data_IF_889998113047
#
_entry.id   IF_889998113047
#
_cell.length_a   1.000
_cell.length_b   1.000
_cell.length_c   1.000
_cell.angle_alpha   90.00
_cell.angle_beta   90.00
_cell.angle_gamma   90.00
#
_symmetry.space_group_name_H-M   'P 1'
#
loop_
_entity.id
_entity.type
_entity.pdbx_description
1 polymer ?
#
# COMPACT_ATOMS: atom_id res chain seq x y z
N UNK A 1 36.77 33.92 8.31
CA UNK A 1 36.66 35.34 7.25
C UNK A 1 36.04 34.46 6.14
N UNK A 2 34.89 34.94 5.64
CA UNK A 2 34.44 36.28 4.82
C UNK A 2 34.98 36.24 3.82
N UNK A 3 34.73 36.68 2.53
CA UNK A 3 33.74 36.86 2.06
C UNK A 3 33.60 35.62 0.73
N UNK A 4 32.08 35.48 0.07
CA UNK A 4 30.68 36.42 0.13
C UNK A 4 30.43 37.07 -0.70
N UNK A 5 30.22 36.87 -2.63
CA UNK A 5 29.51 37.59 -3.12
C UNK A 5 28.32 36.18 -4.36
N UNK A 6 27.29 36.61 -4.21
CA UNK A 6 26.31 37.10 -4.44
C UNK A 6 25.83 38.29 -5.60
N UNK A 7 24.63 37.95 -6.10
CA UNK A 7 24.33 38.35 -7.78
C UNK A 7 24.62 37.49 -8.40
N UNK A 8 23.73 36.97 -9.47
CA UNK A 8 23.10 37.89 -10.75
C UNK A 8 21.74 36.68 -10.25
N UNK A 9 20.10 38.00 -9.81
CA UNK A 9 18.98 37.17 -10.51
C UNK A 9 18.27 37.58 -11.97
N UNK A 10 17.46 37.02 -12.42
CA UNK A 10 17.27 37.72 -13.49
C UNK A 10 15.67 36.61 -13.67
N UNK A 11 14.52 37.70 -13.74
CA UNK A 11 13.38 37.22 -13.45
C UNK A 11 13.00 37.97 -14.17
N UNK A 12 12.38 37.12 -15.66
CA UNK A 12 12.08 37.38 -16.78
C UNK A 12 10.51 37.00 -16.62
N UNK A 13 9.64 37.93 -16.31
CA UNK A 13 8.17 37.41 -16.09
C UNK A 13 7.55 37.53 -17.24
N UNK A 14 7.35 36.77 -17.87
CA UNK A 14 6.58 36.66 -19.00
C UNK A 14 4.76 36.66 -18.53
N UNK A 15 4.58 38.23 -18.61
CA UNK A 15 2.65 37.85 -18.39
C UNK A 15 2.16 37.84 -19.84
N UNK A 16 1.65 36.90 -19.96
CA UNK A 16 0.66 35.88 -20.90
C UNK A 16 -0.75 36.32 -20.37
N UNK A 17 -1.88 37.04 -20.90
CA UNK A 17 -2.62 37.53 -20.72
C UNK A 17 -3.87 36.82 -20.51
N UNK A 18 -5.02 37.19 -19.21
CA UNK A 18 -6.03 36.38 -19.22
C UNK A 18 -7.01 37.06 -20.22
N UNK A 19 -7.38 35.92 -21.08
CA UNK A 19 -8.53 36.32 -22.14
C UNK A 19 -10.10 34.46 -21.35
N UNK A 20 -11.24 35.86 -21.29
CA UNK A 20 -12.18 35.20 -20.18
C UNK A 20 -12.34 34.39 -21.23
N UNK A 21 -12.87 32.81 -20.36
CA UNK A 21 -13.83 32.00 -20.72
C UNK A 21 -13.71 30.70 -19.83
N UNK A 22 -14.36 31.43 -18.72
CA UNK A 22 -14.30 30.55 -17.23
C UNK A 22 -16.33 29.65 -17.85
N UNK A 23 -16.18 29.06 -18.26
CA UNK A 23 -17.62 27.89 -18.47
C UNK A 23 -17.61 27.14 -16.93
N UNK A 24 -18.83 27.22 -16.42
CA UNK A 24 -19.18 26.53 -15.25
C UNK A 24 -18.67 25.21 -14.88
N UNK A 25 -17.44 25.07 -14.01
CA UNK A 25 -17.35 23.91 -13.38
C UNK A 25 -17.07 23.86 -12.03
N UNK A 26 -18.57 23.70 -11.13
CA UNK A 26 -18.89 23.78 -9.53
C UNK A 26 -17.68 22.50 -9.47
N UNK A 27 -16.88 22.58 -8.69
CA UNK A 27 -15.93 21.17 -8.08
C UNK A 27 -15.71 22.20 -7.01
N UNK A 28 -16.63 21.72 -6.04
CA UNK A 28 -16.51 22.11 -3.96
C UNK A 28 -15.36 21.47 -4.09
N UNK A 29 -14.17 21.66 -2.98
CA UNK A 29 -13.19 21.42 -2.91
C UNK A 29 -13.69 20.76 -1.30
N UNK A 30 -14.71 21.05 -0.41
CA UNK A 30 -15.06 20.43 0.51
C UNK A 30 -15.83 19.29 0.53
N UNK A 31 -15.44 18.39 1.48
CA UNK A 31 -16.66 17.90 2.17
C UNK A 31 -16.67 16.16 1.65
N UNK A 32 -16.05 16.03 0.50
CA UNK A 32 -16.16 14.46 -0.11
C UNK A 32 -15.14 13.50 0.39
N UNK A 33 -14.44 14.15 1.38
CA UNK A 33 -13.02 12.64 1.41
C UNK A 33 -13.37 12.24 3.14
N UNK A 34 -14.09 12.63 3.40
CA UNK A 34 -14.78 12.01 5.29
C UNK A 34 -15.83 11.55 5.03
N UNK A 35 -17.11 10.85 4.14
CA UNK A 35 -17.88 10.51 4.21
C UNK A 35 -18.02 8.73 4.50
N UNK A 36 -18.55 8.23 5.47
CA UNK A 36 -18.18 7.15 5.72
C UNK A 36 -18.94 6.03 4.16
N UNK A 37 -18.16 5.37 4.20
CA UNK A 37 -18.42 4.07 3.14
C UNK A 37 -19.99 4.16 2.65
N UNK A 38 -20.92 3.25 4.04
CA UNK A 38 -22.09 3.55 3.82
C UNK A 38 -23.01 4.43 3.16
N UNK A 39 -22.28 5.88 3.05
CA UNK A 39 -23.02 6.61 2.70
C UNK A 39 -23.08 7.27 1.20
N UNK A 40 -21.92 6.45 0.44
CA UNK A 40 -21.68 6.87 -1.13
C UNK A 40 -22.56 6.07 -1.61
N UNK A 41 -23.07 6.75 -2.77
CA UNK A 41 -24.25 6.22 -3.52
C UNK A 41 -23.90 4.97 -4.40
N UNK A 42 -25.27 4.08 -5.20
CA UNK A 42 -24.83 2.60 -5.80
C UNK A 42 -23.91 3.49 -7.16
N UNK A 43 -24.06 4.25 -7.56
CA UNK A 43 -23.56 4.39 -9.21
C UNK A 43 -21.51 4.30 -8.54
N UNK A 44 -21.57 4.79 -7.51
CA UNK A 44 -20.24 5.49 -6.69
C UNK A 44 -19.34 3.93 -6.73
N UNK A 45 -20.22 2.78 -5.99
CA UNK A 45 -19.60 1.39 -5.46
C UNK A 45 -19.21 0.79 -6.67
N UNK A 46 -20.76 1.38 -7.78
CA UNK A 46 -20.44 0.05 -8.80
C UNK A 46 -19.25 0.45 -9.17
N UNK A 47 -18.92 1.58 -10.03
CA UNK A 47 -17.34 1.88 -10.42
C UNK A 47 -16.59 1.25 -9.79
N UNK A 48 -16.40 1.73 -8.01
CA UNK A 48 -15.47 1.36 -7.33
C UNK A 48 -15.18 -0.19 -7.85
N UNK A 49 -16.45 -1.38 -7.56
CA UNK A 49 -16.00 -2.92 -7.99
C UNK A 49 -15.78 -2.57 -9.45
N UNK A 50 -16.20 -2.07 -10.69
CA UNK A 50 -15.45 -2.48 -11.86
C UNK A 50 -14.13 -2.20 -11.79
N UNK A 51 -13.45 -0.88 -10.68
CA UNK A 51 -12.52 -0.78 -10.85
C UNK A 51 -11.23 -1.80 -10.54
N UNK A 52 -11.85 -2.09 -9.39
CA UNK A 52 -10.97 -3.46 -8.82
C UNK A 52 -11.27 -4.49 -9.38
N UNK A 53 -12.68 -4.79 -10.12
CA UNK A 53 -12.50 -6.39 -11.11
C UNK A 53 -11.17 -5.93 -11.68
N UNK A 54 -11.36 -4.75 -12.43
CA UNK A 54 -9.92 -4.60 -13.55
C UNK A 54 -8.81 -4.40 -13.30
N UNK A 55 -8.47 -4.73 -12.02
CA UNK A 55 -7.30 -4.36 -11.43
C UNK A 55 -7.03 -5.55 -11.02
N UNK A 56 -7.87 -6.64 -10.67
CA UNK A 56 -7.53 -8.06 -10.59
C UNK A 56 -7.32 -8.97 -11.79
N UNK A 57 -7.87 -8.77 -13.04
CA UNK A 57 -7.59 -8.92 -13.93
C UNK A 57 -6.50 -8.77 -14.39
N UNK A 58 -5.61 -7.25 -14.14
CA UNK A 58 -4.65 -7.18 -14.01
C UNK A 58 -3.56 -8.47 -14.02
N UNK A 59 -3.76 -8.08 -12.65
CA UNK A 59 -2.80 -8.66 -11.65
C UNK A 59 -2.92 -10.70 -12.12
N UNK A 60 -3.79 -11.01 -12.66
CA UNK A 60 -4.24 -12.24 -13.48
C UNK A 60 -3.56 -12.31 -14.33
N UNK A 61 -3.51 -11.17 -15.44
CA UNK A 61 -2.99 -11.18 -16.66
C UNK A 61 -1.11 -11.76 -16.63
N UNK A 62 -0.74 -10.68 -15.37
CA UNK A 62 0.53 -10.41 -15.10
C UNK A 62 1.53 -11.64 -14.76
N UNK A 63 0.46 -12.38 -13.83
CA UNK A 63 0.78 -13.45 -13.13
C UNK A 63 0.85 -14.97 -14.09
N UNK A 64 -0.21 -14.95 -14.74
CA UNK A 64 0.01 -15.60 -16.12
C UNK A 64 0.89 -15.19 -17.30
N UNK A 65 1.35 -14.71 -17.60
CA UNK A 65 2.35 -14.04 -18.69
C UNK A 65 3.71 -14.84 -17.36
N UNK A 66 3.96 -14.03 -16.05
CA UNK A 66 5.10 -14.30 -14.82
C UNK A 66 5.44 -16.04 -15.17
N UNK A 67 4.02 -16.50 -14.71
CA UNK A 67 4.26 -18.35 -15.07
C UNK A 67 4.53 -19.06 -16.49
N UNK A 68 4.22 -17.96 -17.52
CA UNK A 68 4.32 -19.00 -19.14
C UNK A 68 5.99 -18.22 -19.11
N UNK A 69 6.95 -17.39 -18.68
CA UNK A 69 8.01 -16.94 -18.73
C UNK A 69 9.14 -18.46 -17.91
N UNK A 70 8.34 -18.86 -17.22
CA UNK A 70 8.73 -19.93 -16.09
C UNK A 70 8.64 -21.82 -16.65
N UNK A 71 7.59 -21.60 -18.20
CA UNK A 71 7.25 -22.58 -18.57
C UNK A 71 8.92 -23.42 -19.46
N UNK A 72 9.50 -21.90 -19.80
CA UNK A 72 11.11 -22.34 -20.45
C UNK A 72 12.10 -22.65 -19.49
N UNK A 73 11.50 -22.89 -18.05
CA UNK A 73 13.24 -23.40 -17.08
C UNK A 73 12.98 -25.23 -16.71
N UNK A 74 13.50 -25.43 -16.20
CA UNK A 74 13.37 -27.04 -15.94
C UNK A 74 14.22 -27.46 -14.67
N UNK A 75 13.61 -28.12 -13.99
CA UNK A 75 13.92 -28.63 -12.48
C UNK A 75 13.57 -27.25 -11.23
N UNK A 76 14.44 -27.40 -10.50
CA UNK A 76 13.44 -26.52 -9.19
C UNK A 76 14.06 -24.76 -9.56
N UNK A 77 14.21 -24.57 -10.42
CA UNK A 77 14.47 -22.90 -10.92
C UNK A 77 12.92 -22.63 -11.60
N UNK A 78 12.22 -24.17 -12.28
CA UNK A 78 10.95 -23.74 -12.76
C UNK A 78 10.02 -23.66 -11.62
N UNK A 79 9.96 -24.37 -10.47
CA UNK A 79 9.17 -24.48 -10.04
C UNK A 79 9.26 -23.50 -8.73
N UNK A 80 10.50 -22.37 -8.66
CA UNK A 80 10.64 -21.65 -7.58
C UNK A 80 10.11 -20.28 -8.25
N UNK A 81 10.57 -20.33 -10.02
CA UNK A 81 10.01 -19.41 -10.36
C UNK A 81 8.23 -19.34 -10.26
N UNK A 82 7.33 -20.23 -10.39
CA UNK A 82 6.17 -20.53 -10.38
C UNK A 82 5.75 -20.23 -9.13
N UNK A 83 6.78 -20.58 -7.91
CA UNK A 83 6.01 -20.04 -6.37
C UNK A 83 6.38 -18.89 -6.82
N UNK A 84 7.66 -17.81 -6.95
CA UNK A 84 7.84 -16.82 -6.74
C UNK A 84 6.25 -16.13 -8.03
N UNK A 85 5.82 -16.49 -9.00
CA UNK A 85 5.06 -16.15 -9.66
C UNK A 85 3.55 -16.07 -8.54
N UNK A 86 3.26 -17.52 -7.84
CA UNK A 86 1.82 -17.35 -7.71
C UNK A 86 1.93 -16.44 -6.43
N UNK A 87 3.38 -16.34 -5.56
CA UNK A 87 3.31 -15.95 -4.36
C UNK A 87 2.77 -14.13 -4.73
N UNK A 88 3.39 -13.51 -5.66
CA UNK A 88 3.30 -12.33 -6.01
C UNK A 88 1.72 -12.17 -6.46
N UNK A 89 1.14 -12.87 -7.09
CA UNK A 89 0.06 -12.88 -7.44
C UNK A 89 -1.34 -12.62 -6.47
N UNK A 90 -0.65 -14.08 -5.23
CA UNK A 90 -1.25 -13.64 -3.97
C UNK A 90 -1.01 -11.92 -3.55
N UNK A 91 0.15 -12.02 -3.26
CA UNK A 91 0.26 -10.69 -2.49
C UNK A 91 -0.65 -9.18 -3.13
N UNK A 92 -0.35 -9.35 -4.54
CA UNK A 92 -0.76 -7.75 -5.23
C UNK A 92 -2.27 -8.11 -5.22
N UNK A 93 -3.03 -9.68 -5.09
CA UNK A 93 -4.55 -9.34 -4.58
C UNK A 93 -4.66 -8.44 -3.28
N UNK A 94 -4.38 -9.42 -2.20
CA UNK A 94 -4.26 -9.01 -0.70
C UNK A 94 -3.98 -7.36 -0.98
N UNK A 95 -2.63 -6.90 -1.02
CA UNK A 95 -2.66 -5.65 -1.18
C UNK A 95 -3.87 -4.51 -1.83
N UNK A 96 -4.20 -5.07 -3.09
CA UNK A 96 -5.55 -4.16 -4.11
C UNK A 96 -6.41 -4.33 -2.76
N UNK A 97 -6.80 -5.73 -2.13
CA UNK A 97 -7.84 -5.48 -0.98
C UNK A 97 -7.77 -4.51 -0.29
N UNK A 98 -6.22 -4.03 0.39
CA UNK A 98 -6.08 -3.19 1.20
C UNK A 98 -5.87 -1.88 0.86
N UNK A 99 -5.84 -1.60 -0.83
CA UNK A 99 -5.59 -0.35 -0.91
C UNK A 99 -7.22 -0.11 -0.97
N UNK A 100 -8.35 -0.91 -1.76
CA UNK A 100 -9.51 -0.34 -1.73
C UNK A 100 -10.34 -0.40 -0.35
N UNK A 101 -9.98 -1.32 0.67
CA UNK A 101 -10.68 -1.34 1.51
C UNK A 101 -9.57 -0.95 2.91
N UNK A 102 -9.12 -0.29 3.30
CA UNK A 102 -7.90 0.13 4.29
C UNK A 102 -8.24 -0.22 5.76
N UNK A 103 -8.27 -1.50 5.91
CA UNK A 103 -9.15 -1.75 7.12
C UNK A 103 -7.30 -2.28 8.13
N UNK A 104 -7.25 -2.07 9.53
CA UNK A 104 -6.01 -3.16 10.15
C UNK A 104 -6.38 -4.91 9.64
N UNK A 105 -7.53 -5.40 9.11
CA UNK A 105 -7.73 -6.71 8.85
C UNK A 105 -6.95 -7.00 7.73
N UNK A 106 -7.47 -5.89 6.44
CA UNK A 106 -6.68 -6.23 5.13
C UNK A 106 -5.54 -5.71 5.17
N UNK A 107 -4.96 -4.55 5.80
CA UNK A 107 -3.36 -4.49 5.73
C UNK A 107 -2.58 -5.56 6.94
N UNK A 108 -3.17 -6.22 7.24
CA UNK A 108 -2.81 -7.99 8.19
C UNK A 108 -2.84 -9.02 7.27
N UNK A 109 -3.74 -9.08 6.72
CA UNK A 109 -4.10 -10.12 5.36
C UNK A 109 -2.92 -9.94 4.45
N UNK A 110 -2.43 -8.99 3.96
CA UNK A 110 -1.63 -8.16 2.84
C UNK A 110 -0.11 -8.89 3.70
N UNK A 111 0.08 -8.42 5.16
CA UNK A 111 1.26 -8.83 5.55
C UNK A 111 1.41 -10.54 5.88
N UNK A 112 0.16 -11.06 6.26
CA UNK A 112 0.11 -12.43 6.14
C UNK A 112 0.25 -13.06 5.03
N UNK A 113 -0.28 -12.57 3.69
CA UNK A 113 0.31 -13.22 2.69
C UNK A 113 1.99 -13.11 2.06
N UNK A 114 2.57 -11.84 2.29
CA UNK A 114 4.06 -11.79 1.91
C UNK A 114 4.68 -12.08 3.23
N UNK A 115 4.75 -12.83 4.46
CA UNK A 115 5.56 -13.61 4.54
C UNK A 115 5.01 -15.37 4.69
N UNK A 116 4.00 -15.93 4.15
CA UNK A 116 3.46 -16.99 2.98
C UNK A 116 4.02 -17.03 1.94
N UNK A 117 4.22 -15.98 1.07
CA UNK A 117 4.68 -16.03 -0.30
C UNK A 117 6.38 -16.16 -0.05
N UNK A 118 6.67 -15.66 0.68
CA UNK A 118 8.35 -15.87 1.21
C UNK A 118 8.64 -17.32 1.38
N UNK A 119 7.50 -18.04 2.48
CA UNK A 119 8.01 -19.30 2.26
C UNK A 119 7.70 -20.15 1.76
N UNK A 120 6.86 -19.79 1.14
CA UNK A 120 6.58 -20.99 -0.10
C UNK A 120 7.70 -20.98 -0.77
N UNK A 121 8.01 -19.60 -1.36
CA UNK A 121 9.39 -19.52 -2.41
C UNK A 121 10.56 -19.89 -1.45
N UNK A 122 10.62 -19.77 -0.06
CA UNK A 122 11.73 -20.74 0.61
C UNK A 122 11.65 -21.51 0.64
N UNK A 123 10.83 -22.76 0.66
CA UNK A 123 10.61 -24.28 0.80
C UNK A 123 11.05 -24.55 -0.76
N UNK A 124 11.07 -24.11 -1.96
CA UNK A 124 10.95 -24.57 -3.04
C UNK A 124 12.78 -23.79 -3.55
N UNK A 125 13.20 -23.23 -2.83
CA UNK A 125 14.64 -22.96 -2.94
C UNK A 125 15.22 -23.65 -2.02
N UNK A 126 14.87 -24.27 -0.88
CA UNK A 126 15.82 -25.12 -0.22
C UNK A 126 15.30 -27.20 -0.72
N UNK A 127 14.05 -27.18 -1.64
CA UNK A 127 14.00 -28.44 -2.41
C UNK A 127 15.39 -28.81 -3.21
N UNK A 128 15.92 -27.78 -3.68
CA UNK A 128 17.61 -28.21 -4.18
C UNK A 128 18.82 -28.80 -3.37
N UNK A 129 18.19 -28.69 -2.34
CA UNK A 129 19.35 -29.55 -0.97
C UNK A 129 18.86 -30.79 -0.88
N UNK A 130 19.67 -31.52 -0.13
CA UNK A 130 20.00 -32.56 -0.02
C UNK A 130 20.32 -33.20 1.85
N UNK A 131 19.44 -34.35 2.62
CA UNK A 131 19.60 -34.38 3.35
C UNK A 131 20.01 -33.75 4.49
N UNK A 132 20.90 -33.29 5.63
CA UNK A 132 20.45 -32.16 6.75
C UNK A 132 20.38 -31.34 6.55
N UNK A 133 20.67 -30.43 5.35
CA UNK A 133 20.89 -29.29 4.49
C UNK A 133 19.43 -28.81 4.21
N UNK A 134 19.20 -29.87 3.67
CA UNK A 134 17.30 -29.78 3.34
C UNK A 134 16.58 -29.60 4.56
N UNK A 135 16.46 -30.17 5.07
CA UNK A 135 16.38 -30.13 6.72
C UNK A 135 16.27 -29.08 7.49
N UNK A 136 17.85 -28.52 7.69
CA UNK A 136 18.05 -26.92 8.46
C UNK A 136 17.45 -26.11 7.41
N UNK A 137 17.31 -26.41 6.18
CA UNK A 137 16.83 -24.61 5.43
C UNK A 137 15.34 -24.79 5.48
N UNK A 138 14.85 -25.92 5.21
CA UNK A 138 13.27 -26.16 5.89
C UNK A 138 12.93 -25.61 7.50
N UNK A 139 13.59 -26.11 8.18
CA UNK A 139 13.25 -25.68 9.67
C UNK A 139 13.41 -24.12 9.88
N UNK A 140 14.35 -23.64 9.04
CA UNK A 140 14.77 -22.08 8.66
C UNK A 140 14.03 -21.34 8.26
N UNK A 141 13.37 -21.56 6.88
CA UNK A 141 12.23 -21.16 6.38
C UNK A 141 10.80 -20.69 7.33
N UNK A 142 10.55 -21.92 8.13
CA UNK A 142 9.33 -22.11 8.61
C UNK A 142 9.61 -20.79 10.12
N UNK A 143 11.06 -21.03 10.76
CA UNK A 143 10.92 -20.29 11.88
C UNK A 143 10.57 -18.86 11.22
N UNK A 144 11.81 -18.16 10.35
CA UNK A 144 11.23 -17.03 9.36
C UNK A 144 9.64 -16.54 9.36
N UNK A 145 9.20 -17.76 8.60
CA UNK A 145 7.59 -17.64 8.90
C UNK A 145 6.61 -17.11 10.12
N UNK A 146 7.27 -18.27 10.52
CA UNK A 146 6.90 -18.04 12.64
C UNK A 146 7.01 -16.78 13.11
N UNK A 147 8.46 -16.38 12.75
CA UNK A 147 9.10 -14.92 13.30
C UNK A 147 7.61 -13.98 12.83
N UNK A 148 7.71 -13.86 11.25
CA UNK A 148 7.30 -12.77 10.32
C UNK A 148 5.64 -12.41 11.04
N UNK A 149 4.98 -13.87 11.10
CA UNK A 149 4.06 -13.96 11.47
C UNK A 149 3.41 -13.33 13.01
N UNK A 150 4.57 -13.71 13.79
CA UNK A 150 4.40 -13.38 15.52
C UNK A 150 4.52 -11.51 15.34
N UNK A 151 5.47 -11.45 14.46
CA UNK A 151 5.79 -9.31 14.67
C UNK A 151 4.70 -8.95 13.60
N UNK A 152 3.97 -9.38 12.69
CA UNK A 152 2.77 -9.31 11.98
C UNK A 152 1.78 -8.96 13.50
N UNK A 153 1.90 -9.77 14.33
CA UNK A 153 0.28 -10.03 15.10
C UNK A 153 0.95 -8.96 16.07
N UNK A 154 2.03 -8.72 16.28
CA UNK A 154 2.54 -7.60 17.31
C UNK A 154 2.33 -5.98 16.95
N UNK A 155 2.78 -5.96 15.57
CA UNK A 155 2.65 -4.86 15.17
C UNK A 155 1.15 -4.50 14.94
N UNK A 156 -0.12 -5.49 14.46
CA UNK A 156 -1.66 -5.10 14.28
C UNK A 156 -2.24 -5.19 15.70
N UNK A 157 -1.39 -5.45 16.99
CA UNK A 157 -1.58 -4.95 17.84
C UNK A 157 -1.16 -3.76 18.64
N UNK A 158 -0.07 -3.12 18.76
CA UNK A 158 0.29 -2.42 18.28
C UNK A 158 -0.52 -1.13 18.14
N UNK A 159 -0.39 -1.26 16.67
CA UNK A 159 -1.47 -0.19 16.11
C UNK A 159 -2.50 -0.02 16.11
N UNK A 160 -3.33 -0.67 17.29
CA UNK A 160 -5.11 -0.35 17.84
C UNK A 160 -4.32 0.59 19.34
N UNK A 161 -3.34 0.22 20.00
CA UNK A 161 -2.84 1.05 21.28
C UNK A 161 -2.21 2.27 21.29
N UNK A 162 -1.40 2.73 19.95
CA UNK A 162 -1.36 3.52 19.23
C UNK A 162 -2.07 4.32 18.09
N UNK A 163 -3.29 4.00 18.82
CA UNK A 163 -3.97 4.87 17.85
C UNK A 163 -4.11 6.50 18.59
N UNK A 164 -3.60 7.27 18.51
CA UNK A 164 -4.30 8.40 18.69
C UNK A 164 -6.08 8.33 19.00
N UNK A 165 -6.03 9.30 20.18
CA UNK A 165 -7.93 9.14 20.06
C UNK A 165 -8.08 10.08 18.91
N UNK A 166 -8.90 9.60 17.65
CA UNK A 166 -9.50 10.36 16.68
C UNK A 166 -10.69 10.61 17.19
N UNK A 167 -10.74 11.59 18.14
CA UNK A 167 -11.91 12.14 18.65
C UNK A 167 -11.48 13.60 19.11
N UNK A 168 -10.31 13.87 19.41
CA UNK A 168 -10.04 15.32 19.82
C UNK A 168 -9.97 16.34 17.99
N UNK A 169 -10.32 16.35 17.24
CA UNK A 169 -10.84 17.47 16.36
C UNK A 169 -11.95 18.34 16.60
N UNK A 170 -12.46 18.66 17.86
CA UNK A 170 -13.39 19.15 18.08
C UNK A 170 -13.95 20.04 19.31
N UNK A 171 -13.00 20.83 19.70
CA UNK A 171 -12.67 22.02 20.96
C UNK A 171 -12.38 22.96 20.96
N UNK A 172 -12.55 24.27 20.40
CA UNK A 172 -12.80 25.52 20.46
C UNK A 172 -10.89 26.08 20.73
N UNK A 173 -10.30 26.77 20.20
CA UNK A 173 -9.60 27.66 21.04
C UNK A 173 -9.89 29.13 20.39
N UNK A 174 -10.93 29.38 20.41
CA UNK A 174 -11.84 30.41 20.57
C UNK A 174 -12.52 31.50 21.69
N UNK A 175 -11.39 32.01 22.84
CA UNK A 175 -11.86 33.19 23.47
C UNK A 175 -10.58 33.51 23.93
N UNK A 176 -9.44 33.98 23.36
CA UNK A 176 -8.37 35.55 23.38
C UNK A 176 -9.12 36.18 23.50
N UNK A 177 -10.10 36.65 24.30
CA UNK A 177 -10.91 37.83 24.75
C UNK A 177 -9.84 38.96 25.35
N UNK A 178 -9.28 40.00 24.72
CA UNK A 178 -8.87 41.26 24.40
C UNK A 178 -8.82 42.06 25.68
N UNK A 179 -8.12 42.53 26.36
CA UNK A 179 -7.68 43.28 27.59
C UNK A 179 -8.63 44.63 27.39
N UNK A 180 -8.86 45.48 27.84
CA UNK A 180 -8.94 46.39 28.40
C UNK A 180 -8.80 46.91 29.86
N UNK A 181 -7.88 47.52 30.51
CA UNK A 181 -7.88 48.46 31.37
C UNK A 181 -8.68 48.70 32.61
N UNK A 182 -8.18 49.00 34.32
CA UNK A 182 -7.93 49.81 34.71
C UNK A 182 -6.93 49.87 35.67
#
# INVERSE_FOLDING_TARGET
MTLKLCSIAAALALAFGMTAAQAQQSRDPGTRADRPAADRPAADRSSARKVKDAEEDKIEADAKAAKAKCETMQGNAKDVCQAEAKAQEKIAKAELDAKKNPTARNQRKAAEMKAEGAYEVAKEKCDDLKGNEKDACQKDAKAKQDQAKADIKKQFAQRKDDRPARAATGATTERRTERPTK
#
